data_IF_441398339597
#
_entry.id   IF_441398339597
#
_cell.length_a   1.000
_cell.length_b   1.000
_cell.length_c   1.000
_cell.angle_alpha   90.00
_cell.angle_beta   90.00
_cell.angle_gamma   90.00
#
_symmetry.space_group_name_H-M   'P 1'
#
loop_
_entity.id
_entity.type
_entity.pdbx_description
1 polymer ?
#
# COMPACT_ATOMS: atom_id res chain seq x y z
N UNK A 1 32.71 -65.14 60.03
CA UNK A 1 32.10 -64.93 61.06
C UNK A 1 31.27 -63.39 60.79
N UNK A 2 29.76 -63.30 60.58
CA UNK A 2 29.24 -62.29 60.13
C UNK A 2 29.68 -60.73 60.72
N UNK A 3 29.48 -59.63 59.71
CA UNK A 3 28.08 -58.84 59.90
C UNK A 3 27.53 -58.63 58.06
N UNK A 4 26.34 -58.22 58.51
CA UNK A 4 25.56 -58.36 57.23
C UNK A 4 25.53 -56.55 56.81
N UNK A 5 25.20 -55.71 55.80
CA UNK A 5 23.85 -54.81 55.76
C UNK A 5 23.95 -54.82 54.39
N UNK A 6 22.20 -55.04 53.69
CA UNK A 6 22.27 -54.55 52.10
C UNK A 6 21.33 -53.16 52.62
N UNK A 7 21.50 -52.34 51.89
CA UNK A 7 20.65 -51.22 51.25
C UNK A 7 20.93 -50.49 49.92
N UNK A 8 19.44 -50.42 49.18
CA UNK A 8 18.75 -50.28 47.80
C UNK A 8 19.92 -49.17 47.31
N UNK A 9 20.17 -49.61 46.15
CA UNK A 9 20.08 -48.54 44.66
C UNK A 9 19.08 -47.84 44.47
N UNK A 10 18.50 -47.14 44.95
CA UNK A 10 17.53 -46.22 44.27
C UNK A 10 17.79 -45.09 44.20
N UNK A 11 18.25 -44.30 42.74
CA UNK A 11 18.15 -42.61 42.61
C UNK A 11 19.28 -42.08 42.94
N UNK A 12 19.03 -40.95 41.95
CA UNK A 12 19.66 -39.57 41.74
C UNK A 12 21.00 -39.62 41.14
N UNK A 13 20.74 -38.35 40.26
CA UNK A 13 21.11 -37.96 38.97
C UNK A 13 22.08 -37.98 37.94
N UNK A 14 21.26 -38.09 37.35
CA UNK A 14 21.28 -38.08 35.67
C UNK A 14 19.96 -36.69 35.58
N UNK A 15 20.97 -35.28 35.86
CA UNK A 15 20.10 -34.35 35.17
C UNK A 15 20.79 -33.89 34.11
N UNK A 16 19.86 -34.33 33.16
CA UNK A 16 20.16 -33.54 31.89
C UNK A 16 19.57 -32.14 31.99
N UNK A 17 20.95 -31.59 31.52
CA UNK A 17 20.69 -30.00 32.04
C UNK A 17 20.01 -30.17 30.15
N UNK A 18 19.23 -29.76 29.25
CA UNK A 18 18.73 -29.28 28.19
C UNK A 18 19.05 -27.77 28.68
N UNK A 19 20.29 -27.60 27.81
CA UNK A 19 20.30 -25.83 27.89
C UNK A 19 19.44 -25.75 26.94
N UNK A 20 18.32 -25.31 26.31
CA UNK A 20 18.02 -24.53 25.73
C UNK A 20 18.88 -23.50 25.38
N UNK A 21 19.66 -23.61 23.84
CA UNK A 21 20.14 -22.57 23.20
C UNK A 21 19.33 -21.59 22.74
N UNK A 22 19.01 -20.47 23.32
CA UNK A 22 18.11 -19.43 22.62
C UNK A 22 18.97 -18.93 21.39
N UNK A 23 18.40 -19.15 20.30
CA UNK A 23 19.12 -18.72 18.92
C UNK A 23 18.44 -17.38 18.94
N UNK A 24 19.61 -15.99 19.26
CA UNK A 24 19.38 -14.55 19.69
C UNK A 24 19.20 -14.24 17.99
N UNK A 25 17.57 -14.02 17.50
CA UNK A 25 17.13 -13.44 16.45
C UNK A 25 18.33 -12.99 15.62
N UNK A 26 18.79 -13.22 14.50
CA UNK A 26 19.53 -12.60 13.91
C UNK A 26 19.79 -11.60 13.33
N UNK A 27 21.22 -10.66 13.21
CA UNK A 27 20.76 -8.75 12.91
C UNK A 27 20.09 -8.88 11.99
N UNK A 28 19.86 -7.90 11.49
CA UNK A 28 19.08 -7.54 9.88
C UNK A 28 19.92 -6.03 10.05
N UNK A 29 20.36 -6.03 8.58
CA UNK A 29 20.93 -4.33 8.06
C UNK A 29 19.53 -3.73 7.41
N UNK A 30 18.89 -2.77 7.50
CA UNK A 30 18.30 -2.25 6.90
C UNK A 30 18.43 -0.69 6.58
N UNK A 31 18.52 -0.30 5.16
CA UNK A 31 18.98 0.78 4.80
C UNK A 31 18.06 1.36 3.66
N UNK A 32 17.68 2.59 3.96
CA UNK A 32 16.10 3.07 3.34
C UNK A 32 14.52 1.84 3.27
N UNK A 33 14.74 1.21 4.29
CA UNK A 33 13.90 0.66 4.62
C UNK A 33 13.41 -0.74 3.47
N UNK A 34 14.98 -1.27 2.99
CA UNK A 34 15.26 -2.43 2.54
C UNK A 34 16.14 -3.50 3.31
N UNK A 35 16.24 -4.33 3.43
CA UNK A 35 17.22 -5.59 3.86
C UNK A 35 18.28 -5.73 3.37
N UNK A 36 19.17 -5.42 3.35
CA UNK A 36 20.56 -5.90 3.01
C UNK A 36 21.05 -7.31 3.64
N UNK A 37 21.58 -8.17 2.41
CA UNK A 37 21.85 -9.65 3.27
C UNK A 37 23.38 -9.62 3.37
N UNK A 38 24.05 -9.09 4.51
CA UNK A 38 25.28 -8.91 4.59
C UNK A 38 25.57 -9.51 6.02
N UNK A 39 26.79 -10.33 6.21
CA UNK A 39 26.99 -10.20 7.49
C UNK A 39 27.36 -9.33 8.35
N UNK A 40 26.44 -9.45 9.74
CA UNK A 40 27.00 -8.45 10.93
C UNK A 40 27.74 -9.15 11.56
N UNK A 41 28.79 -8.90 12.48
CA UNK A 41 29.53 -9.19 13.05
C UNK A 41 28.98 -8.26 14.72
N UNK A 42 29.03 -9.04 15.78
CA UNK A 42 28.92 -8.24 17.31
C UNK A 42 30.37 -8.70 18.11
N UNK A 43 30.80 -7.51 18.29
CA UNK A 43 32.23 -7.88 19.28
C UNK A 43 31.69 -6.32 20.35
N UNK A 44 31.72 -7.68 21.58
CA UNK A 44 31.20 -7.14 23.00
C UNK A 44 29.70 -6.16 22.90
N UNK A 45 30.15 -5.10 22.88
CA UNK A 45 28.46 -4.55 22.64
C UNK A 45 28.64 -3.41 21.38
N UNK A 46 29.33 -3.36 20.51
CA UNK A 46 29.80 -3.07 19.61
C UNK A 46 29.14 -3.80 18.19
N UNK A 47 28.16 -3.99 17.06
CA UNK A 47 27.91 -4.01 15.80
C UNK A 47 28.59 -3.28 14.83
N UNK A 48 29.94 -4.31 14.36
CA UNK A 48 30.30 -3.91 12.97
C UNK A 48 29.29 -4.29 11.54
N UNK A 49 29.26 -3.52 10.94
CA UNK A 49 28.65 -3.55 9.53
C UNK A 49 29.23 -3.40 8.33
N UNK A 50 29.44 -4.09 6.82
CA UNK A 50 30.08 -3.93 6.06
C UNK A 50 29.91 -2.60 5.56
N UNK A 51 31.00 -1.74 5.94
CA UNK A 51 30.85 -0.29 5.20
C UNK A 51 30.32 -0.44 3.49
N UNK A 52 31.20 -0.92 2.40
CA UNK A 52 31.11 -0.89 1.68
C UNK A 52 29.30 -1.21 1.08
N UNK A 53 28.75 -1.98 2.00
CA UNK A 53 27.33 -2.65 1.55
C UNK A 53 26.32 -1.42 1.64
N UNK A 54 26.61 -0.51 3.30
CA UNK A 54 25.99 0.89 3.54
C UNK A 54 26.38 1.70 2.32
N UNK A 55 27.08 2.19 2.22
CA UNK A 55 28.05 3.12 1.39
C UNK A 55 27.31 3.10 -0.47
N UNK A 56 27.27 1.58 -0.85
CA UNK A 56 26.71 1.45 -2.26
C UNK A 56 25.21 1.62 -2.29
N UNK A 57 24.65 0.99 -0.96
CA UNK A 57 23.07 1.23 -0.84
C UNK A 57 22.55 2.42 -0.63
N UNK A 58 23.16 3.75 -0.64
CA UNK A 58 23.26 4.76 -0.22
C UNK A 58 23.98 5.60 -1.70
N UNK A 59 24.54 5.26 -2.62
CA UNK A 59 24.26 5.49 -4.11
C UNK A 59 26.36 5.48 -4.08
N UNK A 60 27.28 5.78 -3.12
CA UNK A 60 28.67 5.81 -3.23
C UNK A 60 28.95 4.66 -3.58
N UNK A 61 30.22 4.58 -4.78
CA UNK A 61 31.23 3.75 -4.87
C UNK A 61 32.15 3.92 -3.99
N UNK A 62 33.11 2.83 -3.49
CA UNK A 62 33.65 1.93 -3.20
C UNK A 62 34.96 1.24 -3.17
N UNK A 63 36.19 2.25 -2.92
CA UNK A 63 37.47 1.72 -3.41
C UNK A 63 38.29 1.51 -2.14
N UNK A 64 39.02 0.46 -2.40
CA UNK A 64 40.20 0.55 -1.21
C UNK A 64 41.80 0.56 -2.22
N UNK A 65 41.96 1.97 -1.48
CA UNK A 65 43.83 2.09 -1.17
C UNK A 65 44.89 1.13 -0.73
N UNK A 66 45.02 0.34 -0.98
CA UNK A 66 46.09 -0.76 -0.59
C UNK A 66 47.41 0.11 -0.25
N UNK A 67 48.11 1.58 -1.57
CA UNK A 67 49.21 2.07 -0.67
C UNK A 67 48.86 2.81 0.78
N UNK A 68 48.12 3.22 0.76
CA UNK A 68 47.22 4.25 1.91
C UNK A 68 46.76 3.40 2.89
N UNK A 69 46.01 2.39 3.22
CA UNK A 69 45.38 1.55 4.11
C UNK A 69 44.00 2.26 4.25
N UNK A 70 43.36 2.56 3.19
CA UNK A 70 42.19 3.58 3.34
C UNK A 70 40.93 3.30 2.48
N UNK A 71 39.79 3.49 2.98
CA UNK A 71 38.56 2.94 1.96
C UNK A 71 38.23 4.27 1.78
N UNK A 72 38.13 4.27 0.28
CA UNK A 72 37.50 5.75 -0.40
C UNK A 72 36.46 5.15 -0.94
N UNK A 73 35.50 5.98 0.03
CA UNK A 73 33.72 6.38 -0.23
C UNK A 73 33.56 7.41 -1.43
N UNK A 74 33.16 7.00 -2.56
CA UNK A 74 32.80 8.68 -3.41
C UNK A 74 31.48 8.48 -3.94
N UNK A 75 30.65 9.55 -3.14
CA UNK A 75 29.04 10.18 -3.66
C UNK A 75 28.88 10.96 -4.80
N UNK A 76 30.43 11.37 -5.37
CA UNK A 76 30.39 12.28 -6.46
C UNK A 76 29.05 11.98 -7.16
N UNK A 77 28.89 11.10 -8.32
CA UNK A 77 27.87 10.72 -8.73
C UNK A 77 26.68 10.98 -8.24
N UNK A 78 25.92 10.48 -7.28
CA UNK A 78 24.35 10.86 -6.31
C UNK A 78 24.55 12.56 -6.04
N UNK A 79 25.62 13.11 -5.93
CA UNK A 79 25.60 14.63 -5.70
C UNK A 79 25.42 15.30 -6.99
N UNK A 80 26.07 14.78 -8.02
CA UNK A 80 25.93 15.47 -9.35
C UNK A 80 24.26 15.09 -9.83
N UNK A 81 23.70 13.60 -9.47
CA UNK A 81 22.48 13.42 -10.11
C UNK A 81 21.56 14.27 -9.45
N UNK A 82 21.52 14.60 -7.95
CA UNK A 82 20.88 15.57 -7.17
C UNK A 82 21.10 16.97 -7.85
N UNK A 83 22.40 17.45 -7.75
CA UNK A 83 22.83 19.03 -8.78
C UNK A 83 21.61 18.68 -10.13
N UNK A 84 21.68 17.60 -11.02
CA UNK A 84 21.07 17.55 -11.79
C UNK A 84 19.37 17.48 -11.72
N UNK A 85 19.05 16.63 -11.56
CA UNK A 85 17.51 17.27 -10.50
C UNK A 85 17.18 18.47 -10.41
N UNK A 86 18.17 18.79 -9.03
CA UNK A 86 17.57 20.42 -8.92
C UNK A 86 17.63 21.46 -10.00
N UNK A 87 18.75 21.60 -10.94
CA UNK A 87 18.62 21.83 -11.98
C UNK A 87 17.57 22.06 -13.41
N UNK A 88 17.29 20.84 -12.98
CA UNK A 88 16.04 20.55 -14.05
C UNK A 88 14.24 20.62 -13.15
N UNK A 89 14.20 20.63 -12.30
CA UNK A 89 13.28 21.16 -11.36
C UNK A 89 12.95 22.69 -11.31
N UNK A 90 14.92 23.56 -11.16
CA UNK A 90 14.56 24.84 -11.00
C UNK A 90 14.20 25.35 -12.67
N UNK A 91 14.66 24.95 -13.88
CA UNK A 91 14.56 25.23 -15.32
C UNK A 91 12.66 24.87 -15.57
N UNK A 92 12.60 24.41 -14.76
CA UNK A 92 10.77 23.42 -15.41
C UNK A 92 9.87 23.94 -14.24
N UNK A 93 10.28 24.88 -13.56
CA UNK A 93 9.16 25.23 -12.27
C UNK A 93 8.31 25.88 -12.85
N UNK A 94 6.86 25.93 -12.63
CA UNK A 94 6.12 26.70 -13.22
C UNK A 94 6.29 27.97 -13.07
N UNK A 95 5.59 28.99 -13.71
CA UNK A 95 6.06 30.40 -14.07
C UNK A 95 4.30 31.26 -13.98
N UNK A 96 3.60 30.25 -13.95
CA UNK A 96 1.70 30.75 -13.51
C UNK A 96 1.45 29.57 -12.73
N UNK A 97 0.30 30.61 -11.49
CA UNK A 97 -0.42 29.10 -11.08
C UNK A 97 -0.81 28.55 -11.46
N UNK A 98 -2.03 28.64 -12.46
CA UNK A 98 -2.31 27.20 -13.47
C UNK A 98 -1.50 26.35 -13.93
N UNK A 99 -0.22 26.87 -14.56
CA UNK A 99 0.65 25.60 -14.60
C UNK A 99 1.19 25.35 -13.47
N UNK A 100 1.42 25.32 -12.06
CA UNK A 100 1.43 24.71 -11.27
C UNK A 100 0.42 23.26 -11.00
N UNK A 101 -0.91 23.52 -11.40
CA UNK A 101 -2.33 23.27 -10.74
C UNK A 101 -2.05 22.30 -12.07
N UNK A 102 -1.82 22.47 -13.04
CA UNK A 102 -1.69 21.45 -14.11
C UNK A 102 -0.92 20.67 -14.02
N UNK A 103 0.45 20.73 -13.52
CA UNK A 103 1.23 19.97 -13.72
C UNK A 103 1.11 18.73 -12.46
N UNK A 104 0.64 19.23 -11.51
CA UNK A 104 0.26 19.00 -9.94
C UNK A 104 -0.61 17.35 -10.71
N UNK A 105 -1.82 18.26 -11.31
CA UNK A 105 -2.99 16.93 -11.86
C UNK A 105 -2.09 15.97 -13.14
N UNK A 106 -1.66 16.32 -14.20
CA UNK A 106 -0.42 15.58 -14.76
C UNK A 106 -0.19 14.48 -14.50
N UNK A 107 0.76 14.91 -13.27
CA UNK A 107 1.30 13.62 -12.31
C UNK A 107 0.21 12.59 -11.43
N UNK A 108 -0.54 13.69 -11.63
CA UNK A 108 -1.57 12.21 -10.67
C UNK A 108 -2.18 11.22 -11.72
N UNK A 109 -2.10 11.66 -13.04
CA UNK A 109 -2.77 11.22 -14.04
C UNK A 109 -1.80 10.07 -14.72
N UNK A 110 -0.36 10.51 -14.76
CA UNK A 110 1.19 9.92 -15.22
C UNK A 110 1.20 8.79 -14.02
N UNK A 111 0.52 8.90 -12.82
CA UNK A 111 0.92 8.25 -11.32
C UNK A 111 2.44 8.63 -11.29
N UNK A 112 2.88 9.55 -11.62
CA UNK A 112 4.45 10.26 -11.48
C UNK A 112 4.81 11.18 -10.36
N UNK A 113 4.91 10.46 -9.06
CA UNK A 113 5.35 11.22 -7.83
C UNK A 113 6.43 12.21 -7.97
N UNK A 114 7.47 12.05 -8.69
CA UNK A 114 8.30 12.77 -9.30
C UNK A 114 7.86 13.92 -9.73
N UNK A 115 6.74 14.05 -10.44
CA UNK A 115 6.19 15.55 -11.46
C UNK A 115 5.26 16.38 -10.76
N UNK A 116 4.95 15.21 -9.36
CA UNK A 116 3.87 15.75 -8.19
C UNK A 116 4.81 16.67 -7.38
N UNK A 117 5.62 15.80 -7.31
CA UNK A 117 6.69 16.71 -5.92
C UNK A 117 7.36 17.94 -6.64
N UNK A 118 7.93 17.99 -7.74
CA UNK A 118 8.08 19.14 -8.53
C UNK A 118 7.86 20.50 -8.11
N UNK A 119 6.24 20.39 -8.06
CA UNK A 119 5.51 21.42 -7.75
C UNK A 119 5.07 21.63 -6.96
N UNK A 120 5.52 20.69 -5.38
CA UNK A 120 5.15 21.32 -4.44
C UNK A 120 6.43 22.04 -3.29
N UNK A 121 5.51 23.12 -2.74
CA UNK A 121 5.63 23.94 -1.67
C UNK A 121 7.07 23.45 -0.99
N UNK A 122 8.30 23.53 -0.17
CA UNK A 122 9.17 22.83 0.97
C UNK A 122 7.75 22.72 1.99
N UNK A 123 7.67 23.09 1.97
CA UNK A 123 6.29 22.42 3.22
C UNK A 123 5.50 21.32 3.23
N UNK A 124 4.70 21.21 2.06
CA UNK A 124 4.09 20.43 1.51
C UNK A 124 5.09 18.69 0.85
N UNK A 125 6.35 19.25 0.55
CA UNK A 125 7.48 18.18 0.50
C UNK A 125 7.90 17.49 1.75
N UNK A 126 7.89 18.20 2.75
CA UNK A 126 8.60 17.92 4.13
C UNK A 126 7.20 17.17 4.74
N UNK A 127 5.73 17.69 4.59
CA UNK A 127 5.03 16.89 5.15
C UNK A 127 4.77 15.51 4.56
N UNK A 128 4.81 15.66 3.16
CA UNK A 128 4.67 14.29 2.62
C UNK A 128 5.45 13.45 1.72
N UNK A 129 6.81 13.47 1.81
CA UNK A 129 7.94 13.54 0.61
C UNK A 129 8.47 11.98 0.97
N UNK A 130 8.19 11.58 2.15
CA UNK A 130 8.68 10.20 2.40
C UNK A 130 7.21 8.82 1.95
N UNK A 131 6.43 9.49 1.49
CA UNK A 131 5.61 8.66 0.67
C UNK A 131 5.67 8.48 -0.28
N UNK A 132 6.56 8.92 -1.59
CA UNK A 132 6.99 9.35 -2.96
C UNK A 132 8.41 8.71 -2.88
N UNK A 133 9.25 8.84 -1.75
CA UNK A 133 10.74 8.53 -1.91
C UNK A 133 11.40 6.90 -1.78
N UNK A 134 12.31 6.84 -1.24
CA UNK A 134 12.83 5.07 -1.50
C UNK A 134 12.13 4.15 -0.55
N UNK A 135 11.28 3.35 -1.33
CA UNK A 135 10.49 2.34 -0.88
C UNK A 135 8.58 2.60 -1.83
N UNK A 136 8.64 3.75 -2.42
CA UNK A 136 7.57 4.28 -3.19
C UNK A 136 7.98 4.52 -5.06
N UNK A 137 9.39 4.17 -4.55
CA UNK A 137 9.35 4.37 -6.51
C UNK A 137 9.05 4.94 -7.03
N UNK A 138 8.71 6.59 -6.88
CA UNK A 138 8.02 7.99 -6.93
C UNK A 138 6.95 7.50 -8.50
N UNK A 139 5.96 6.34 -7.55
CA UNK A 139 5.37 6.31 -8.31
C UNK A 139 3.78 6.45 -7.34
N UNK A 140 2.80 7.34 -8.21
CA UNK A 140 1.56 7.34 -7.42
C UNK A 140 0.15 6.72 -7.33
N UNK A 141 -0.93 6.40 -6.85
CA UNK A 141 -1.74 5.66 -6.96
C UNK A 141 -1.61 4.20 -7.27
N UNK A 142 -2.67 3.77 -8.25
CA UNK A 142 -2.47 2.07 -8.21
C UNK A 142 -2.79 1.68 -9.70
N UNK A 143 -2.82 0.72 -10.29
CA UNK A 143 -2.88 0.32 -11.67
C UNK A 143 -5.14 0.42 -11.35
N UNK A 144 -5.75 0.39 -11.05
CA UNK A 144 -6.97 0.32 -11.20
C UNK A 144 -8.00 1.27 -9.84
N UNK A 145 -8.60 1.93 -9.63
CA UNK A 145 -8.83 2.60 -10.64
C UNK A 145 -8.16 3.75 -10.72
N UNK A 146 -7.42 4.64 -11.90
CA UNK A 146 -6.62 5.34 -12.00
C UNK A 146 -7.02 6.27 -12.82
N UNK A 147 -6.65 7.73 -12.37
CA UNK A 147 -7.19 8.89 -13.19
C UNK A 147 -6.97 9.10 -14.68
N UNK A 148 -7.74 9.05 -15.57
CA UNK A 148 -7.70 8.79 -16.61
C UNK A 148 -8.10 9.86 -17.82
N UNK A 149 -8.23 11.30 -16.88
CA UNK A 149 -8.43 12.62 -17.15
C UNK A 149 -8.65 13.35 -15.80
N UNK A 150 -8.64 14.72 -16.53
CA UNK A 150 -8.66 15.90 -15.53
C UNK A 150 -9.44 17.07 -15.90
N UNK A 151 -9.85 18.18 -15.17
CA UNK A 151 -10.43 19.33 -15.60
C UNK A 151 -9.97 20.43 -14.46
N UNK A 152 -9.64 21.39 -14.79
CA UNK A 152 -9.32 22.38 -13.86
C UNK A 152 -10.39 23.39 -13.80
N UNK A 153 -10.85 23.81 -12.66
CA UNK A 153 -12.07 24.36 -12.51
C UNK A 153 -11.72 25.00 -11.74
N UNK A 154 -13.23 26.34 -11.28
CA UNK A 154 -12.79 27.42 -10.12
C UNK A 154 -11.66 28.44 -9.87
N UNK A 155 -11.57 28.55 -10.72
CA UNK A 155 -9.59 29.36 -10.88
C UNK A 155 -10.59 30.60 -9.69
N UNK A 156 -10.01 30.81 -8.63
CA UNK A 156 -9.69 32.04 -8.21
C UNK A 156 -8.70 32.75 -7.27
N UNK A 157 -8.59 33.86 -7.81
CA UNK A 157 -7.62 34.79 -6.90
C UNK A 157 -8.17 34.83 -5.94
N UNK A 158 -6.92 34.57 -4.73
CA UNK A 158 -7.12 35.20 -3.17
C UNK A 158 -6.25 36.35 -3.37
N UNK A 159 -5.44 36.41 -3.51
CA UNK A 159 -4.51 37.73 -3.50
C UNK A 159 -3.01 37.60 -5.17
N UNK A 160 -2.39 38.64 -5.18
CA UNK A 160 -1.29 38.47 -6.35
C UNK A 160 -0.51 37.30 -5.93
N UNK A 161 -0.78 36.46 -5.29
CA UNK A 161 0.18 35.71 -4.80
C UNK A 161 0.03 34.42 -4.64
N UNK A 162 -1.56 34.41 -4.83
CA UNK A 162 -2.36 32.99 -4.15
C UNK A 162 -3.28 32.88 -5.07
N UNK A 163 -3.41 31.86 -5.34
CA UNK A 163 -4.69 30.84 -6.24
C UNK A 163 -5.08 29.87 -5.35
N UNK A 164 -6.54 29.56 -6.15
CA UNK A 164 -6.95 28.14 -5.50
C UNK A 164 -7.61 27.44 -6.79
N UNK A 165 -7.54 26.23 -6.98
CA UNK A 165 -7.83 26.01 -8.43
C UNK A 165 -8.61 24.71 -7.99
N UNK A 166 -10.10 24.43 -8.19
CA UNK A 166 -10.62 22.42 -8.14
C UNK A 166 -10.37 22.00 -9.14
N UNK A 167 -9.58 20.91 -9.15
CA UNK A 167 -9.01 19.86 -9.99
C UNK A 167 -10.05 18.82 -10.15
N UNK A 168 -11.04 18.63 -11.08
CA UNK A 168 -12.00 17.77 -11.13
C UNK A 168 -11.18 16.11 -11.92
N UNK A 169 -11.15 14.87 -11.18
CA UNK A 169 -10.49 13.79 -11.47
C UNK A 169 -11.64 13.02 -11.92
N UNK A 170 -11.49 12.90 -13.48
CA UNK A 170 -12.24 11.54 -13.82
C UNK A 170 -11.56 10.20 -13.85
N UNK A 171 -11.88 9.12 -12.99
CA UNK A 171 -10.89 7.64 -12.91
C UNK A 171 -11.81 7.24 -13.79
N UNK A 172 -11.15 5.82 -14.18
CA UNK A 172 -11.55 4.71 -14.84
C UNK A 172 -10.96 3.71 -14.07
N UNK A 173 -11.51 2.43 -14.21
CA UNK A 173 -10.82 0.50 -14.31
C UNK A 173 -10.71 0.05 -15.68
N UNK A 174 -10.24 -0.73 -15.46
CA UNK A 174 -10.00 -1.90 -16.76
C UNK A 174 -11.67 -2.29 -17.57
N UNK A 175 -12.92 -2.00 -16.94
CA UNK A 175 -13.74 -1.99 -17.25
C UNK A 175 -14.86 -0.80 -17.65
N UNK A 176 -14.01 0.00 -18.04
CA UNK A 176 -14.40 1.43 -17.86
C UNK A 176 -14.27 2.46 -16.72
N UNK A 177 -15.46 3.66 -17.04
CA UNK A 177 -15.51 4.67 -16.06
C UNK A 177 -15.40 4.57 -14.56
N UNK A 178 -14.76 5.20 -14.07
CA UNK A 178 -14.82 4.74 -12.48
C UNK A 178 -15.45 6.06 -11.58
N UNK A 179 -16.52 7.27 -12.37
CA UNK A 179 -16.30 8.36 -11.08
C UNK A 179 -16.01 8.88 -11.19
N UNK A 180 -15.96 10.22 -10.51
CA UNK A 180 -14.97 11.61 -10.17
C UNK A 180 -14.79 11.68 -8.98
N UNK A 181 -13.62 12.42 -8.45
CA UNK A 181 -13.18 13.02 -7.56
C UNK A 181 -12.91 14.47 -7.67
N UNK A 182 -12.69 15.46 -6.60
CA UNK A 182 -12.31 16.74 -6.79
C UNK A 182 -11.28 17.16 -5.48
N UNK A 183 -10.65 17.76 -5.52
CA UNK A 183 -9.53 18.32 -4.58
C UNK A 183 -9.37 19.74 -5.06
N UNK A 184 -8.86 20.63 -3.97
CA UNK A 184 -8.87 22.00 -3.92
C UNK A 184 -7.25 22.26 -3.92
N UNK A 185 -7.04 22.48 -4.85
CA UNK A 185 -5.31 23.30 -4.87
C UNK A 185 -5.34 24.63 -4.68
N UNK A 186 -4.29 24.71 -3.38
CA UNK A 186 -3.74 26.23 -3.50
C UNK A 186 -2.46 26.34 -3.39
N UNK A 187 -2.40 27.41 -4.69
CA UNK A 187 -1.02 27.70 -5.15
C UNK A 187 -0.42 28.96 -4.31
N UNK A 188 0.65 28.88 -4.31
CA UNK A 188 1.01 30.16 -3.76
C UNK A 188 2.71 30.56 -4.44
N UNK A 189 3.04 32.04 -4.50
CA UNK A 189 4.23 32.26 -4.94
C UNK A 189 5.63 32.26 -4.54
N UNK A 190 6.45 31.49 -4.86
CA UNK A 190 7.82 31.75 -4.00
C UNK A 190 8.91 31.73 -5.02
N UNK A 191 9.33 33.31 -4.84
CA UNK A 191 10.36 34.21 -5.37
C UNK A 191 9.64 33.78 -7.09
N UNK A 192 10.25 33.46 -7.84
CA UNK A 192 9.85 33.52 -9.35
C UNK A 192 9.15 32.10 -9.58
N UNK A 193 8.28 31.21 -8.64
CA UNK A 193 7.72 30.13 -9.07
C UNK A 193 6.19 29.97 -8.27
N UNK A 194 5.79 29.04 -8.90
CA UNK A 194 4.45 28.96 -8.06
C UNK A 194 4.41 27.59 -8.02
N UNK A 195 4.32 27.24 -6.67
CA UNK A 195 4.18 26.16 -6.42
C UNK A 195 2.90 25.80 -5.28
N UNK A 196 2.40 24.15 -5.43
CA UNK A 196 1.50 23.88 -4.57
C UNK A 196 1.38 23.72 -3.54
N UNK A 197 0.87 24.75 -2.47
CA UNK A 197 0.82 24.69 -0.83
C UNK A 197 0.27 23.79 0.06
N UNK A 198 -1.09 23.73 -0.89
CA UNK A 198 -2.35 23.01 -0.38
C UNK A 198 -2.99 21.82 -1.27
N UNK A 199 -2.98 20.72 -0.52
CA UNK A 199 -4.30 19.95 -1.33
C UNK A 199 -5.26 19.84 -0.24
N UNK A 200 -6.29 20.58 -0.77
CA UNK A 200 -7.66 20.13 0.15
C UNK A 200 -9.00 19.53 0.03
N UNK A 201 -9.69 19.31 0.35
CA UNK A 201 -10.87 18.15 0.10
C UNK A 201 -11.78 19.63 -0.45
N UNK A 202 -11.89 19.08 -1.74
CA UNK A 202 -13.22 20.00 -2.50
C UNK A 202 -14.61 19.66 -2.37
N UNK A 203 -15.01 21.14 -1.37
CA UNK A 203 -16.83 20.90 -1.00
C UNK A 203 -17.32 19.91 -1.51
N UNK A 204 -18.17 19.49 -1.59
CA UNK A 204 -18.70 18.65 -2.09
C UNK A 204 -19.67 19.40 -3.37
N UNK A 205 -19.72 18.62 -4.78
CA UNK A 205 -20.34 19.52 -5.69
C UNK A 205 -21.69 18.81 -5.49
N UNK A 206 -22.46 20.07 -5.53
CA UNK A 206 -23.96 19.78 -4.87
C UNK A 206 -24.35 18.57 -6.00
N UNK A 207 -23.91 17.93 -7.78
CA UNK A 207 -24.01 16.93 -8.18
C UNK A 207 -23.25 16.10 -8.27
N UNK A 208 -22.17 16.00 -6.97
CA UNK A 208 -21.56 14.83 -6.55
C UNK A 208 -21.96 14.17 -5.32
N UNK A 209 -22.86 13.21 -5.66
CA UNK A 209 -23.79 12.45 -4.42
C UNK A 209 -22.56 12.42 -3.65
N UNK A 210 -23.10 12.68 -2.44
CA UNK A 210 -22.53 12.58 -0.77
C UNK A 210 -21.34 11.49 -1.13
N UNK A 211 -20.46 11.48 -1.06
CA UNK A 211 -19.61 10.08 -0.53
C UNK A 211 -20.13 9.90 0.98
N UNK A 212 -21.02 9.12 0.69
CA UNK A 212 -21.52 8.11 2.25
C UNK A 212 -20.88 7.98 2.84
N UNK A 213 -19.64 8.03 4.29
CA UNK A 213 -18.72 7.84 4.95
C UNK A 213 -18.73 6.67 5.29
N UNK A 214 -19.41 5.63 5.13
CA UNK A 214 -19.39 4.19 5.18
C UNK A 214 -17.82 3.66 6.43
N UNK A 215 -17.49 4.23 7.22
CA UNK A 215 -16.34 3.25 7.85
C UNK A 215 -17.01 1.92 7.90
N UNK A 216 -16.64 1.11 7.70
CA UNK A 216 -16.89 -0.29 7.96
C UNK A 216 -15.83 -0.80 9.11
N UNK A 217 -17.25 -1.20 10.26
CA UNK A 217 -16.11 -2.14 11.08
C UNK A 217 -16.42 -3.38 11.07
N UNK A 218 -15.27 -4.68 11.09
CA UNK A 218 -15.42 -5.67 11.25
C UNK A 218 -14.98 -6.79 12.62
N UNK A 219 -15.54 -7.33 13.51
CA UNK A 219 -15.44 -7.92 14.77
C UNK A 219 -14.75 -9.33 14.51
N UNK A 220 -14.03 -9.72 14.20
CA UNK A 220 -13.40 -11.19 13.91
C UNK A 220 -14.06 -12.07 15.09
N UNK A 221 -14.07 -13.51 14.93
CA UNK A 221 -14.54 -14.16 15.78
C UNK A 221 -13.61 -14.14 17.47
N UNK A 222 -12.35 -13.78 16.65
CA UNK A 222 -11.64 -13.50 18.27
C UNK A 222 -12.35 -12.39 18.86
N UNK A 223 -13.06 -11.17 18.04
CA UNK A 223 -13.69 -10.84 19.09
C UNK A 223 -12.80 -9.10 19.00
N UNK A 224 -11.64 -9.38 18.18
CA UNK A 224 -10.83 -8.14 16.89
C UNK A 224 -11.40 -7.53 16.44
N UNK A 225 -11.45 -6.35 16.43
CA UNK A 225 -12.65 -4.91 15.96
C UNK A 225 -11.29 -4.93 14.84
N UNK A 226 -11.46 -4.88 13.48
CA UNK A 226 -10.57 -3.99 12.45
C UNK A 226 -11.80 -2.94 11.62
N UNK A 227 -10.68 -2.13 11.21
CA UNK A 227 -11.81 -0.75 9.92
C UNK A 227 -11.26 -1.07 8.85
N UNK A 228 -11.41 -0.31 7.44
CA UNK A 228 -11.06 -0.49 6.35
C UNK A 228 -10.20 0.30 5.99
N UNK A 229 -8.96 0.61 5.36
CA UNK A 229 -8.42 -0.87 4.77
C UNK A 229 -8.22 -1.74 5.66
N UNK A 230 -8.01 -3.00 5.74
CA UNK A 230 -7.07 -4.02 6.51
C UNK A 230 -6.92 -4.90 6.26
N UNK A 231 -5.79 -5.44 6.58
CA UNK A 231 -5.31 -6.81 6.06
C UNK A 231 -5.24 -8.00 7.37
N UNK A 232 -6.19 -8.61 7.65
CA UNK A 232 -5.87 -9.94 8.76
C UNK A 232 -5.20 -10.98 8.62
N UNK A 233 -4.36 -12.10 8.78
CA UNK A 233 -3.82 -13.10 8.76
C UNK A 233 -4.97 -14.06 9.93
N UNK A 234 -5.84 -14.72 9.20
CA UNK A 234 -6.75 -15.88 9.98
C UNK A 234 -5.82 -16.87 10.69
N UNK A 235 -5.37 -17.33 9.24
CA UNK A 235 -4.71 -18.53 9.44
C UNK A 235 -3.34 -18.76 8.19
N UNK A 236 -3.03 -19.76 8.73
CA UNK A 236 -1.17 -19.82 7.66
C UNK A 236 -1.67 -19.88 6.42
N UNK A 237 -3.01 -20.39 6.28
CA UNK A 237 -3.23 -20.63 4.60
C UNK A 237 -4.58 -19.42 3.96
N UNK A 238 -4.92 -18.66 5.13
CA UNK A 238 -6.51 -18.16 5.22
C UNK A 238 -5.86 -16.65 5.56
N UNK A 239 -5.90 -15.50 4.88
CA UNK A 239 -5.82 -13.91 4.94
C UNK A 239 -7.26 -12.79 4.24
N UNK A 240 -7.51 -12.31 5.33
CA UNK A 240 -9.14 -11.45 4.75
C UNK A 240 -8.37 -10.27 4.72
N UNK A 241 -8.69 -9.91 3.54
CA UNK A 241 -8.83 -8.44 3.40
C UNK A 241 -10.19 -7.36 3.04
N UNK A 242 -10.13 -6.75 4.28
CA UNK A 242 -11.65 -5.46 4.40
C UNK A 242 -11.30 -4.06 3.38
N UNK A 243 -11.90 -4.48 2.54
CA UNK A 243 -11.58 -2.71 1.52
C UNK A 243 -13.27 -2.40 1.25
N UNK A 244 -12.69 -0.83 0.92
CA UNK A 244 -14.05 -0.35 0.68
C UNK A 244 -13.67 0.20 -0.92
N UNK A 245 -13.90 0.20 -1.86
CA UNK A 245 -13.70 0.29 -2.94
C UNK A 245 -14.87 1.42 -3.42
N UNK A 246 -13.54 2.62 -3.93
CA UNK A 246 -14.57 4.08 -3.96
C UNK A 246 -15.47 4.08 -4.90
N UNK A 247 -15.62 3.09 -6.01
CA UNK A 247 -16.51 3.19 -7.44
C UNK A 247 -16.86 1.82 -8.35
N UNK A 248 -17.81 1.42 -8.25
CA UNK A 248 -18.04 0.48 -9.44
C UNK A 248 -18.47 0.32 -10.18
N UNK A 249 -18.93 -0.24 -11.40
CA UNK A 249 -19.59 -0.10 -12.17
C UNK A 249 -21.03 -0.68 -11.76
N UNK A 250 -22.50 -0.43 -11.71
CA UNK A 250 -23.69 -1.29 -11.29
C UNK A 250 -24.61 -1.95 -12.09
N UNK A 251 -23.64 -2.58 -13.42
CA UNK A 251 -24.87 -2.91 -14.63
C UNK A 251 -25.12 -4.23 -13.77
N UNK A 252 -26.28 -4.41 -13.39
CA UNK A 252 -27.07 -5.27 -12.37
C UNK A 252 -26.11 -6.46 -11.78
N UNK A 253 -25.90 -6.26 -10.77
CA UNK A 253 -25.28 -7.85 -9.71
C UNK A 253 -24.57 -8.27 -10.70
N UNK A 254 -24.04 -8.18 -11.83
CA UNK A 254 -22.98 -9.03 -12.98
C UNK A 254 -21.76 -8.54 -13.25
N UNK A 255 -21.35 -7.47 -13.13
CA UNK A 255 -19.70 -6.99 -13.45
C UNK A 255 -18.97 -6.30 -12.04
N UNK A 256 -19.41 -7.35 -11.39
CA UNK A 256 -18.14 -7.86 -10.07
C UNK A 256 -16.79 -7.68 -10.70
N UNK A 257 -16.56 -8.01 -11.91
CA UNK A 257 -14.90 -7.52 -12.66
C UNK A 257 -14.07 -6.24 -12.27
N UNK A 258 -14.82 -5.15 -12.31
CA UNK A 258 -14.12 -4.21 -11.68
C UNK A 258 -13.91 -4.14 -9.97
N UNK A 259 -14.50 -4.91 -9.26
CA UNK A 259 -14.41 -5.66 -7.86
C UNK A 259 -12.97 -6.21 -7.58
N UNK A 260 -12.81 -7.50 -8.28
CA UNK A 260 -11.87 -8.55 -7.88
C UNK A 260 -10.39 -8.01 -8.77
N UNK A 261 -10.20 -6.85 -9.65
CA UNK A 261 -9.34 -6.26 -10.42
C UNK A 261 -8.63 -7.08 -11.37
N UNK A 262 -7.83 -6.54 -11.77
CA UNK A 262 -6.91 -7.38 -12.89
C UNK A 262 -6.17 -8.86 -13.30
N UNK A 263 -6.70 -9.34 -13.67
CA UNK A 263 -5.67 -10.78 -13.86
C UNK A 263 -6.84 -11.60 -13.20
N UNK A 264 -7.57 -11.17 -12.53
CA UNK A 264 -8.52 -12.37 -12.29
C UNK A 264 -9.76 -12.94 -13.08
N UNK A 265 -9.95 -14.20 -12.92
CA UNK A 265 -11.16 -14.97 -13.69
C UNK A 265 -11.82 -15.20 -12.68
N UNK A 266 -13.29 -14.45 -12.97
CA UNK A 266 -14.60 -14.82 -12.09
C UNK A 266 -14.82 -16.31 -11.95
N UNK A 267 -15.63 -17.83 -11.64
CA UNK A 267 -15.61 -19.08 -11.99
C UNK A 267 -16.53 -18.91 -11.36
N UNK A 268 -17.10 -18.79 -10.67
CA UNK A 268 -18.82 -18.71 -10.06
C UNK A 268 -18.86 -17.63 -8.97
N UNK A 269 -20.86 -17.62 -9.33
CA UNK A 269 -21.35 -16.34 -8.35
C UNK A 269 -22.03 -17.04 -7.34
N UNK A 270 -22.67 -16.65 -6.65
CA UNK A 270 -23.73 -17.11 -5.43
C UNK A 270 -24.12 -15.75 -4.56
N UNK A 271 -25.44 -15.42 -4.37
CA UNK A 271 -25.65 -14.45 -3.56
C UNK A 271 -26.59 -15.12 -2.58
N UNK A 272 -25.68 -14.30 -1.41
CA UNK A 272 -25.68 -14.58 0.27
C UNK A 272 -26.64 -13.66 0.59
N UNK A 273 -27.14 -13.91 1.64
CA UNK A 273 -27.83 -13.16 2.80
C UNK A 273 -27.38 -13.06 3.71
N UNK A 274 -27.15 -11.54 4.05
CA UNK A 274 -26.33 -11.12 5.25
C UNK A 274 -26.93 -10.26 6.38
N UNK A 275 -26.26 -10.44 7.61
CA UNK A 275 -27.12 -8.85 8.18
C UNK A 275 -26.51 -7.65 7.72
N UNK A 276 -25.48 -7.25 7.57
CA UNK A 276 -25.40 -6.52 6.74
C UNK A 276 -25.77 -6.13 5.16
N UNK A 277 -26.67 -6.89 4.61
CA UNK A 277 -27.26 -6.76 3.14
C UNK A 277 -27.15 -8.03 2.09
N UNK A 278 -27.72 -7.51 1.05
CA UNK A 278 -27.62 -8.59 0.61
C UNK A 278 -25.72 -8.93 -0.45
N UNK A 279 -25.15 -9.93 -0.26
CA UNK A 279 -23.98 -10.15 -1.10
C UNK A 279 -23.89 -11.09 -1.76
N UNK A 280 -22.95 -10.82 -3.25
CA UNK A 280 -22.70 -11.64 -4.13
C UNK A 280 -20.73 -12.20 -3.47
N UNK A 281 -21.08 -13.77 -3.26
CA UNK A 281 -19.80 -14.55 -3.20
C UNK A 281 -19.31 -14.67 -4.41
N UNK A 282 -17.85 -14.59 -4.62
CA UNK A 282 -16.99 -14.89 -6.00
C UNK A 282 -16.41 -16.20 -5.90
N UNK A 283 -16.04 -17.32 -6.58
CA UNK A 283 -14.99 -17.88 -6.37
C UNK A 283 -14.33 -17.12 -7.79
N UNK A 284 -13.09 -17.08 -7.38
CA UNK A 284 -11.83 -16.13 -8.32
C UNK A 284 -10.92 -17.20 -8.67
N UNK A 285 -9.98 -17.23 -9.89
CA UNK A 285 -9.01 -17.70 -10.06
C UNK A 285 -8.11 -16.48 -10.56
N UNK A 286 -6.88 -16.75 -9.73
CA UNK A 286 -5.83 -15.19 -10.05
C UNK A 286 -4.89 -15.53 -10.75
N UNK A 287 -4.31 -15.22 -12.09
CA UNK A 287 -3.05 -15.67 -12.12
C UNK A 287 -1.83 -14.35 -12.04
N UNK A 288 -0.96 -14.58 -11.72
CA UNK A 288 -0.11 -13.67 -11.84
C UNK A 288 0.43 -12.42 -12.94
N UNK A 289 0.65 -11.01 -13.06
CA UNK A 289 0.62 -10.66 -14.34
C UNK A 289 2.33 -11.18 -14.92
N UNK A 290 1.94 -11.32 -16.27
CA UNK A 290 2.73 -11.83 -17.80
C UNK A 290 4.06 -11.13 -17.34
N UNK A 291 4.32 -10.46 -16.82
CA UNK A 291 5.55 -9.38 -16.26
C UNK A 291 6.51 -10.34 -15.34
N UNK A 292 5.50 -11.03 -14.39
CA UNK A 292 5.97 -11.94 -12.93
C UNK A 292 7.16 -12.89 -13.30
N UNK A 293 6.89 -13.39 -14.89
CA UNK A 293 7.49 -14.82 -15.28
C UNK A 293 7.57 -15.73 -14.11
N UNK A 294 5.56 -15.72 -13.73
CA UNK A 294 5.16 -16.76 -12.61
C UNK A 294 3.86 -17.07 -12.93
N UNK A 295 4.12 -18.56 -13.24
CA UNK A 295 2.66 -19.46 -13.85
C UNK A 295 1.76 -19.55 -12.79
N UNK A 296 1.88 -19.15 -11.53
CA UNK A 296 1.21 -19.13 -10.20
C UNK A 296 -0.06 -18.83 -10.59
N UNK A 297 -1.32 -20.35 -9.80
CA UNK A 297 -2.45 -19.42 -9.92
C UNK A 297 -3.08 -19.67 -8.47
N UNK A 298 -3.38 -18.47 -8.11
CA UNK A 298 -3.78 -17.90 -6.36
C UNK A 298 -5.93 -18.35 -6.42
N UNK A 299 -6.23 -19.04 -5.54
CA UNK A 299 -7.79 -19.19 -5.86
C UNK A 299 -8.25 -18.03 -4.58
N UNK A 300 -9.32 -17.65 -4.66
CA UNK A 300 -9.39 -16.71 -3.63
C UNK A 300 -11.26 -16.86 -3.68
N UNK A 301 -12.00 -16.61 -2.70
CA UNK A 301 -13.18 -16.30 -2.62
C UNK A 301 -13.48 -14.59 -1.84
N UNK A 302 -14.08 -14.21 -2.54
CA UNK A 302 -14.29 -12.67 -2.56
C UNK A 302 -15.96 -12.48 -2.58
N UNK A 303 -16.53 -11.98 -1.05
CA UNK A 303 -17.67 -11.59 -0.56
C UNK A 303 -18.21 -10.12 -0.90
N UNK A 304 -18.70 -9.42 -1.94
CA UNK A 304 -19.19 -8.19 -2.23
C UNK A 304 -20.41 -7.95 -2.17
N UNK A 305 -20.39 -6.63 -1.23
CA UNK A 305 -21.55 -5.82 -0.99
C UNK A 305 -21.79 -5.01 -1.63
N UNK A 306 -22.53 -4.27 -2.30
CA UNK A 306 -22.89 -3.14 -3.22
C UNK A 306 -23.78 -2.37 -2.48
N UNK A 307 -23.28 -1.08 -2.09
CA UNK A 307 -24.02 0.26 -1.68
C UNK A 307 -24.41 0.70 -2.64
N UNK A 308 -25.18 1.73 -2.31
CA UNK A 308 -26.22 2.38 -3.20
C UNK A 308 -25.63 2.83 -4.05
N UNK A 309 -26.58 3.61 -5.25
CA UNK A 309 -26.24 4.35 -6.76
C UNK A 309 -25.78 6.02 -5.99
N UNK A 310 -24.52 5.72 -6.53
CA UNK A 310 -23.87 6.55 -6.70
C UNK A 310 -23.70 7.61 -8.25
N UNK A 311 -24.68 7.59 -8.78
CA UNK A 311 -25.18 8.04 -10.01
C UNK A 311 -24.58 7.05 -11.66
N UNK A 312 -24.58 7.68 -12.21
CA UNK A 312 -24.22 7.18 -13.53
C UNK A 312 -23.48 5.57 -14.03
N UNK A 313 -24.53 4.79 -13.32
CA UNK A 313 -24.40 3.56 -13.22
C UNK A 313 -23.57 2.90 -12.19
N UNK A 314 -22.94 3.95 -11.04
CA UNK A 314 -21.88 3.13 -9.89
C UNK A 314 -22.20 2.95 -8.62
N UNK A 315 -21.80 2.29 -8.10
CA UNK A 315 -21.83 1.98 -6.71
C UNK A 315 -20.94 1.43 -5.79
N UNK A 316 -20.50 2.38 -4.40
CA UNK A 316 -19.64 1.96 -4.03
C UNK A 316 -19.74 0.21 -3.25
N UNK A 317 -18.15 -0.22 -3.15
CA UNK A 317 -18.53 -1.86 -2.93
C UNK A 317 -17.63 -1.88 -1.39
N UNK A 318 -18.12 -2.74 -1.00
CA UNK A 318 -17.18 -3.39 0.17
C UNK A 318 -16.77 -5.06 0.01
N UNK A 319 -15.52 -5.58 0.51
CA UNK A 319 -14.99 -6.69 -0.10
C UNK A 319 -14.96 -7.02 1.32
N UNK A 320 -15.06 -8.64 1.43
CA UNK A 320 -14.51 -9.04 2.25
C UNK A 320 -13.92 -10.57 1.00
N UNK A 321 -12.41 -10.56 1.05
CA UNK A 321 -11.72 -11.59 0.01
C UNK A 321 -10.84 -12.67 1.51
N UNK A 322 -10.54 -13.47 0.74
CA UNK A 322 -9.73 -14.79 1.27
C UNK A 322 -8.85 -15.03 -0.07
N UNK A 323 -7.46 -15.39 -0.08
CA UNK A 323 -6.72 -15.93 -1.15
C UNK A 323 -6.52 -17.75 -0.10
N UNK A 324 -6.40 -18.57 -0.88
CA UNK A 324 -6.21 -20.03 -0.13
C UNK A 324 -4.59 -20.44 -1.61
N UNK A 325 -3.69 -20.86 -0.80
CA UNK A 325 -2.68 -21.37 -1.51
C UNK A 325 -3.15 -22.75 -2.30
N UNK A 326 -2.82 -23.19 -3.46
CA UNK A 326 -3.53 -24.34 -3.80
C UNK A 326 -3.35 -26.21 -3.26
N UNK A 327 -4.03 -26.98 -4.29
CA UNK A 327 -4.09 -28.19 -4.17
C UNK A 327 -4.25 -28.91 -2.14
N UNK A 328 -3.78 -28.45 -1.53
CA UNK A 328 -4.05 -28.74 -0.16
C UNK A 328 -4.88 -28.17 1.01
N UNK A 329 -5.44 -26.73 0.49
CA UNK A 329 -6.84 -26.39 1.17
C UNK A 329 -7.97 -26.88 0.56
N UNK A 330 -8.77 -26.90 1.87
CA UNK A 330 -10.28 -27.60 1.57
C UNK A 330 -11.16 -26.01 1.27
N UNK A 331 -11.29 -26.25 0.31
CA UNK A 331 -12.12 -24.69 -0.24
C UNK A 331 -13.20 -24.64 0.17
N UNK A 332 -13.93 -26.05 0.61
CA UNK A 332 -15.22 -25.59 1.64
C UNK A 332 -15.16 -25.08 2.78
N UNK A 333 -14.01 -25.24 3.09
CA UNK A 333 -13.95 -25.41 4.61
C UNK A 333 -13.04 -23.04 4.85
N UNK A 334 -12.91 -23.04 3.48
CA UNK A 334 -12.38 -21.96 3.45
C UNK A 334 -13.65 -20.94 3.35
N UNK A 335 -14.45 -21.11 2.50
CA UNK A 335 -15.73 -20.63 2.38
C UNK A 335 -16.48 -20.85 3.23
N UNK A 336 -16.37 -21.08 4.28
CA UNK A 336 -17.40 -21.53 5.20
C UNK A 336 -16.67 -20.60 6.25
N UNK A 337 -15.72 -20.79 6.55
CA UNK A 337 -15.05 -19.39 7.58
C UNK A 337 -15.28 -18.04 6.56
N UNK A 338 -14.92 -17.49 5.63
CA UNK A 338 -15.15 -16.56 4.65
C UNK A 338 -16.90 -16.06 5.44
N UNK A 339 -17.91 -17.31 4.98
CA UNK A 339 -19.16 -16.51 4.96
C UNK A 339 -19.33 -16.41 6.34
N UNK A 340 -18.67 -17.44 7.62
CA UNK A 340 -18.72 -17.44 8.79
C UNK A 340 -18.37 -16.20 9.83
N UNK A 341 -17.42 -15.47 9.08
CA UNK A 341 -16.47 -13.98 9.61
C UNK A 341 -17.57 -12.95 9.14
N UNK A 342 -18.35 -13.08 7.91
CA UNK A 342 -19.22 -12.39 7.24
C UNK A 342 -20.61 -12.12 7.48
N UNK A 343 -21.07 -12.78 8.51
CA UNK A 343 -22.19 -12.98 9.39
C UNK A 343 -21.99 -12.21 10.64
N UNK A 344 -20.62 -11.70 10.98
CA UNK A 344 -20.93 -10.87 11.95
C UNK A 344 -20.42 -9.35 11.64
N UNK A 345 -20.48 -9.69 10.06
CA UNK A 345 -20.38 -7.76 9.99
C UNK A 345 -21.52 -6.89 9.99
N UNK A 346 -21.00 -6.06 9.99
CA UNK A 346 -22.37 -4.94 10.12
C UNK A 346 -22.06 -3.68 9.86
N UNK A 347 -22.80 -3.00 8.85
CA UNK A 347 -22.25 -1.78 8.00
C UNK A 347 -23.39 -0.87 9.10
N UNK A 348 -22.57 0.30 9.56
CA UNK A 348 -22.97 1.22 10.05
C UNK A 348 -24.61 1.51 8.48
N UNK A 349 -25.30 2.39 9.52
CA UNK A 349 -26.57 2.81 9.27
C UNK A 349 -26.69 4.26 8.58
#
# INVERSE_FOLDING_TARGET
MKKRTAFLMSGVLLCVLATTAFAATPLKLIVNGKTIDQPLEMKGDVTYAPIRAIAESLGADVKWDGEQQQVIVDNTNAKLLQLQVQLLEDALAPTTPKQAAKTWAEGVQHRNGAEQFAVWSPELREKNGTNFGPGGNWVTGVSSPWVDGYELTDEQQVDDNTYTYRVVMNYATSTGPAGQASVVLTVHRYDNRWLVSTIGEAPASPDTPQQVKWTTELTLPTGKKISSPSYEKLSDKVNLRLETLNVVKSDGVNDVNGVVGNHAIVKSREEIKLPAGQATLLDVERTMPAASNDDTVTHEYWLVLLGPDSGNDMCLAYTLSTAYANQDADPAAVKKQLISVAQSWVLPQ
#
